data_IF_497616032756
#
_entry.id   IF_497616032756
#
_cell.length_a   1.000
_cell.length_b   1.000
_cell.length_c   1.000
_cell.angle_alpha   90.00
_cell.angle_beta   90.00
_cell.angle_gamma   90.00
#
_symmetry.space_group_name_H-M   'P 1'
#
loop_
_entity.id
_entity.type
_entity.pdbx_description
1 polymer ?
#
# COMPACT_ATOMS: atom_id res chain seq x y z
N UNK A 1 -16.92 -12.98 11.41
CA UNK A 1 -16.53 -13.87 12.52
C UNK A 1 -15.07 -12.44 13.49
N UNK A 2 -15.27 -12.84 14.74
CA UNK A 2 -14.53 -12.03 15.38
C UNK A 2 -12.47 -11.59 14.77
N UNK A 3 -12.34 -10.89 15.28
CA UNK A 3 -11.00 -10.37 14.67
C UNK A 3 -9.78 -11.64 15.42
N UNK A 4 -9.93 -11.97 16.66
CA UNK A 4 -9.30 -13.42 17.47
C UNK A 4 -9.60 -14.55 16.18
N UNK A 5 -10.54 -14.97 15.77
CA UNK A 5 -10.93 -16.07 15.21
C UNK A 5 -10.43 -16.00 13.92
N UNK A 6 -10.37 -14.58 12.62
CA UNK A 6 -9.41 -14.51 12.20
C UNK A 6 -8.15 -14.41 11.82
N UNK A 7 -7.48 -14.12 13.33
CA UNK A 7 -6.11 -14.25 12.95
C UNK A 7 -5.80 -15.89 13.45
N UNK A 8 -6.18 -16.51 14.40
CA UNK A 8 -6.56 -17.51 14.88
C UNK A 8 -6.38 -18.85 13.43
N UNK A 9 -6.97 -18.39 12.45
CA UNK A 9 -7.38 -18.91 11.15
C UNK A 9 -6.08 -18.64 10.45
N UNK A 10 -5.93 -17.51 10.27
CA UNK A 10 -4.79 -16.98 9.15
C UNK A 10 -3.03 -17.89 9.50
N UNK A 11 -3.12 -17.66 10.93
CA UNK A 11 -2.27 -18.53 11.88
C UNK A 11 -2.07 -19.83 11.36
N UNK A 12 -3.45 -20.52 11.48
CA UNK A 12 -3.31 -21.94 11.29
C UNK A 12 -3.14 -22.44 9.88
N UNK A 13 -3.47 -21.37 8.91
CA UNK A 13 -2.89 -21.52 7.30
C UNK A 13 -1.96 -21.58 7.16
N UNK A 14 -1.16 -20.00 7.84
CA UNK A 14 0.09 -20.42 7.69
C UNK A 14 1.04 -21.14 8.14
N UNK A 15 0.91 -21.79 9.02
CA UNK A 15 1.58 -23.09 9.86
C UNK A 15 1.27 -24.56 8.97
N UNK A 16 0.28 -24.19 7.95
CA UNK A 16 -0.44 -25.36 6.82
C UNK A 16 0.73 -25.02 5.64
N UNK A 17 0.78 -23.89 5.73
CA UNK A 17 1.27 -23.04 4.35
C UNK A 17 2.96 -23.73 4.65
N UNK A 18 3.86 -23.72 6.12
CA UNK A 18 4.94 -23.48 5.98
C UNK A 18 5.23 -25.34 5.78
N UNK A 19 4.34 -25.86 6.39
CA UNK A 19 4.80 -27.72 6.26
C UNK A 19 4.26 -27.94 5.12
N UNK A 20 3.90 -27.56 4.51
CA UNK A 20 3.54 -26.86 2.40
C UNK A 20 2.49 -28.43 2.57
N UNK A 21 1.36 -27.99 3.68
CA UNK A 21 0.37 -29.38 3.64
C UNK A 21 -0.76 -28.54 3.06
N UNK A 22 -0.97 -27.36 2.50
CA UNK A 22 -1.94 -26.54 2.04
C UNK A 22 -2.69 -27.43 0.81
N UNK A 23 -2.24 -28.34 -0.01
CA UNK A 23 -2.57 -29.72 -1.11
C UNK A 23 -3.60 -30.49 -0.39
N UNK A 24 -3.54 -30.74 0.89
CA UNK A 24 -3.96 -31.95 1.38
C UNK A 24 -5.56 -31.60 1.58
N UNK A 25 -5.93 -30.45 1.89
CA UNK A 25 -7.29 -29.28 2.15
C UNK A 25 -8.03 -29.35 0.67
N UNK A 26 -9.14 -30.13 0.77
CA UNK A 26 -9.93 -30.16 -0.49
C UNK A 26 -10.43 -28.63 -0.94
N UNK A 27 -10.08 -28.23 -2.29
CA UNK A 27 -10.48 -27.14 -2.91
C UNK A 27 -11.28 -26.45 -2.65
N UNK A 28 -12.47 -27.13 -2.89
CA UNK A 28 -13.93 -26.43 -2.66
C UNK A 28 -14.33 -25.69 -1.01
N UNK A 29 -13.12 -26.35 0.25
CA UNK A 29 -12.90 -25.82 1.30
C UNK A 29 -12.44 -24.34 1.22
N UNK A 30 -11.35 -23.88 0.52
CA UNK A 30 -10.81 -23.36 0.52
C UNK A 30 -11.67 -22.12 -0.76
N UNK A 31 -12.52 -22.67 -1.97
CA UNK A 31 -13.53 -21.57 -2.30
C UNK A 31 -14.24 -21.18 -1.71
N UNK A 32 -14.77 -21.78 -0.75
CA UNK A 32 -15.95 -21.56 0.14
C UNK A 32 -14.88 -20.72 0.94
N UNK A 33 -14.21 -20.59 1.94
CA UNK A 33 -13.20 -20.17 2.70
C UNK A 33 -12.86 -18.65 1.98
N UNK A 34 -12.29 -18.67 0.78
CA UNK A 34 -12.35 -16.89 0.10
C UNK A 34 -13.62 -16.96 -0.14
N UNK A 35 -14.45 -17.31 -0.28
CA UNK A 35 -15.92 -16.69 -0.27
C UNK A 35 -15.83 -15.59 0.83
N UNK A 36 -15.75 -16.38 2.26
CA UNK A 36 -16.07 -16.12 3.79
C UNK A 36 -14.97 -14.59 3.91
N UNK A 37 -14.00 -14.88 3.31
CA UNK A 37 -13.10 -13.88 3.69
C UNK A 37 -13.21 -12.99 2.69
N UNK A 38 -13.88 -12.56 1.20
CA UNK A 38 -13.70 -12.27 0.54
C UNK A 38 -14.94 -11.06 1.22
N UNK A 39 -16.55 -11.62 1.75
CA UNK A 39 -17.27 -10.62 2.41
C UNK A 39 -16.66 -10.00 3.37
N UNK A 40 -15.63 -10.48 4.27
CA UNK A 40 -15.06 -9.45 5.42
C UNK A 40 -14.20 -8.69 4.96
N UNK A 41 -13.82 -8.41 3.69
CA UNK A 41 -12.81 -7.59 3.50
C UNK A 41 -13.91 -6.17 2.58
N UNK A 42 -15.07 -6.65 1.67
CA UNK A 42 -15.95 -5.82 1.53
C UNK A 42 -16.71 -5.13 2.45
N UNK A 43 -17.08 -5.40 3.46
CA UNK A 43 -17.41 -4.72 4.41
C UNK A 43 -16.59 -4.10 5.23
N UNK A 44 -15.12 -4.11 4.91
CA UNK A 44 -14.21 -2.67 5.34
C UNK A 44 -13.91 -1.78 4.03
N UNK A 45 -14.90 -1.72 3.05
CA UNK A 45 -14.11 -1.37 1.94
C UNK A 45 -14.23 0.07 1.93
N UNK A 46 -13.79 1.25 1.45
CA UNK A 46 -13.62 2.53 1.73
C UNK A 46 -13.41 3.17 3.04
N UNK A 47 -13.13 2.26 4.06
CA UNK A 47 -12.82 2.93 5.25
C UNK A 47 -11.39 3.13 5.42
N UNK A 48 -11.47 4.49 5.87
CA UNK A 48 -10.15 5.00 6.40
C UNK A 48 -9.61 5.08 7.60
N UNK A 49 -8.16 4.94 8.00
CA UNK A 49 -7.40 5.47 9.33
C UNK A 49 -7.40 6.58 9.80
N UNK A 50 -7.34 7.15 8.97
CA UNK A 50 -7.09 8.97 8.70
C UNK A 50 -8.12 9.78 9.23
N UNK A 51 -9.24 9.21 9.38
CA UNK A 51 -10.97 9.52 9.49
C UNK A 51 -11.28 8.95 11.16
N UNK A 52 -10.05 8.61 11.26
CA UNK A 52 -10.49 7.89 13.12
C UNK A 52 -9.63 8.80 14.10
N UNK A 53 -9.57 9.75 14.30
CA UNK A 53 -8.57 10.91 14.70
C UNK A 53 -9.67 10.51 16.52
N UNK A 54 -11.03 10.73 17.09
CA UNK A 54 -11.44 10.54 18.08
C UNK A 54 -12.43 9.85 18.20
N UNK A 55 -13.21 8.83 17.74
CA UNK A 55 -14.25 8.01 18.04
C UNK A 55 -14.71 6.64 17.42
N UNK A 56 -13.36 6.10 17.05
CA UNK A 56 -14.30 4.96 15.89
C UNK A 56 -13.56 3.40 16.23
N UNK A 57 -13.25 2.92 17.42
CA UNK A 57 -12.79 1.76 17.62
C UNK A 57 -12.90 0.83 16.80
N UNK A 58 -14.61 0.77 16.28
CA UNK A 58 -15.21 -0.02 15.48
C UNK A 58 -14.27 -0.16 14.20
N UNK A 59 -14.11 1.11 13.46
CA UNK A 59 -13.62 1.28 12.05
C UNK A 59 -12.28 0.37 11.79
N UNK A 60 -11.63 0.89 13.15
CA UNK A 60 -10.20 0.23 13.11
C UNK A 60 -10.27 -1.22 13.22
N UNK A 61 -11.30 -1.47 13.90
CA UNK A 61 -11.52 -2.72 14.35
C UNK A 61 -11.70 -3.71 12.87
N UNK A 62 -12.73 -2.87 12.17
CA UNK A 62 -13.09 -3.33 10.76
C UNK A 62 -12.28 -3.75 9.90
N UNK A 63 -11.45 -2.93 9.88
CA UNK A 63 -9.90 -2.30 8.71
C UNK A 63 -8.86 -3.82 9.80
N UNK A 64 -8.99 -3.88 10.70
CA UNK A 64 -8.17 -5.35 10.92
C UNK A 64 -8.85 -6.47 10.69
N UNK A 65 -9.69 -6.41 10.93
CA UNK A 65 -10.60 -8.07 10.23
C UNK A 65 -10.22 -8.52 9.16
N UNK A 66 -10.42 -6.80 7.93
CA UNK A 66 -10.44 -6.89 6.63
C UNK A 66 -8.30 -7.56 6.32
N UNK A 67 -7.98 -6.64 6.97
CA UNK A 67 -6.73 -7.35 6.79
C UNK A 67 -6.12 -8.41 7.41
N UNK A 68 -6.62 -8.97 8.00
CA UNK A 68 -6.61 -10.25 9.08
C UNK A 68 -7.36 -11.36 7.32
N UNK A 69 -8.34 -11.06 6.92
CA UNK A 69 -8.85 -11.75 6.10
C UNK A 69 -8.17 -12.02 4.78
N UNK A 70 -7.24 -10.96 4.34
CA UNK A 70 -6.49 -10.31 2.97
C UNK A 70 -5.67 -11.68 3.43
N UNK A 71 -4.61 -11.24 4.46
CA UNK A 71 -3.57 -12.04 5.03
C UNK A 71 -4.09 -13.83 4.80
N UNK A 72 -5.02 -14.31 5.52
CA UNK A 72 -5.69 -15.58 5.38
C UNK A 72 -5.77 -16.20 3.71
N UNK A 73 -6.47 -14.77 3.27
CA UNK A 73 -6.88 -15.16 1.71
C UNK A 73 -5.68 -15.39 0.61
N UNK A 74 -4.63 -14.57 0.98
CA UNK A 74 -2.94 -14.41 0.36
C UNK A 74 -2.69 -15.50 0.95
N UNK A 75 -2.34 -16.09 1.93
CA UNK A 75 -1.86 -16.69 2.49
C UNK A 75 -2.25 -18.33 1.75
N UNK A 76 -3.28 -18.64 1.53
CA UNK A 76 -3.95 -19.69 0.49
C UNK A 76 -3.49 -19.86 -0.67
N UNK A 77 -4.01 -18.55 -1.68
CA UNK A 77 -3.72 -18.27 -3.20
C UNK A 77 -1.52 -18.15 -3.60
N UNK A 78 -1.12 -17.42 -2.68
CA UNK A 78 -0.08 -17.12 -2.85
C UNK A 78 1.00 -18.35 -2.54
N UNK A 79 0.47 -20.08 -2.44
CA UNK A 79 1.03 -21.05 -2.28
C UNK A 79 1.29 -21.48 -3.57
N UNK A 80 2.37 -22.52 -3.35
CA UNK A 80 2.86 -23.07 -4.75
C UNK A 80 2.06 -24.32 -5.27
N UNK A 81 1.42 -24.51 -6.40
CA UNK A 81 0.77 -25.29 -7.15
C UNK A 81 -0.65 -25.17 -6.92
N UNK A 82 -1.27 -24.15 -6.27
CA UNK A 82 -2.62 -24.21 -5.71
C UNK A 82 -3.77 -23.86 -7.06
N UNK A 83 -4.79 -24.83 -6.85
CA UNK A 83 -5.62 -24.78 -8.27
C UNK A 83 -6.01 -23.43 -8.71
N UNK A 84 -6.45 -23.64 -10.12
CA UNK A 84 -6.76 -22.14 -10.91
C UNK A 84 -8.04 -21.41 -10.30
N UNK A 85 -9.16 -22.99 -10.03
CA UNK A 85 -10.45 -21.86 -9.18
C UNK A 85 -10.58 -20.80 -7.74
N UNK A 86 -9.14 -21.09 -7.44
CA UNK A 86 -8.92 -20.05 -6.18
C UNK A 86 -8.31 -18.67 -6.85
N UNK A 87 -8.25 -18.41 -7.77
CA UNK A 87 -7.80 -17.28 -8.27
C UNK A 87 -9.27 -16.32 -8.96
N UNK A 88 -9.99 -15.68 -8.43
CA UNK A 88 -10.99 -14.82 -8.68
C UNK A 88 -10.61 -13.84 -8.96
N UNK A 89 -10.78 -13.26 -9.72
CA UNK A 89 -10.17 -11.63 -10.51
C UNK A 89 -11.05 -10.55 -9.33
N UNK A 90 -12.18 -10.63 -9.63
CA UNK A 90 -13.31 -10.16 -7.99
C UNK A 90 -12.14 -10.00 -6.90
N UNK A 91 -11.57 -11.15 -6.02
CA UNK A 91 -11.78 -11.27 -4.93
C UNK A 91 -10.17 -10.56 -5.04
N UNK A 92 -9.08 -10.93 -5.94
CA UNK A 92 -7.95 -10.38 -6.46
C UNK A 92 -7.93 -8.81 -6.82
N UNK A 93 -9.16 -8.45 -7.45
CA UNK A 93 -8.86 -6.99 -7.70
C UNK A 93 -9.07 -6.10 -5.68
N UNK A 94 -10.41 -6.57 -5.11
CA UNK A 94 -10.67 -5.87 -4.15
C UNK A 94 -9.47 -5.73 -3.26
N UNK A 95 -8.62 -7.19 -2.76
CA UNK A 95 -7.45 -7.02 -2.19
C UNK A 95 -6.99 -6.54 -2.50
N UNK A 96 -6.21 -5.81 -4.01
CA UNK A 96 -5.40 -4.95 -4.30
C UNK A 96 -5.63 -3.58 -4.03
N UNK A 97 -7.03 -3.71 -4.32
CA UNK A 97 -7.80 -1.46 -3.79
C UNK A 97 -7.54 -1.30 -2.21
N UNK A 98 -8.09 -2.52 -1.86
CA UNK A 98 -7.92 -2.26 -0.04
C UNK A 98 -6.52 -2.23 0.38
N UNK A 99 -5.61 -2.97 -0.33
CA UNK A 99 -3.92 -2.76 -0.11
C UNK A 99 -3.58 -1.57 -0.64
N UNK A 100 -3.89 -1.05 -1.60
CA UNK A 100 -3.27 0.38 -1.99
C UNK A 100 -3.90 1.46 -0.99
N UNK A 101 -5.50 1.25 -0.72
CA UNK A 101 -5.67 2.56 0.11
C UNK A 101 -5.37 2.77 1.62
N UNK A 102 -4.99 1.48 2.15
CA UNK A 102 -4.82 1.50 3.39
C UNK A 102 -3.34 1.62 3.12
N UNK A 103 -2.51 1.53 2.68
CA UNK A 103 -0.98 2.02 2.42
C UNK A 103 -0.64 3.73 2.21
N UNK A 104 -2.09 4.46 1.74
CA UNK A 104 -2.07 5.37 1.41
C UNK A 104 -2.23 6.43 3.06
N UNK A 105 -3.22 5.57 3.26
CA UNK A 105 -3.60 5.77 5.02
C UNK A 105 -2.39 6.14 5.51
N UNK A 106 -1.38 4.69 5.91
CA UNK A 106 -0.52 4.52 6.54
C UNK A 106 0.18 5.83 6.32
N UNK A 107 0.95 6.11 5.15
CA UNK A 107 1.71 6.97 4.78
C UNK A 107 1.46 8.73 4.94
N UNK A 108 -0.09 9.04 4.75
CA UNK A 108 -1.28 9.75 5.49
C UNK A 108 -0.52 9.81 7.19
N UNK A 109 -0.86 8.98 7.79
CA UNK A 109 -1.12 9.11 9.24
C UNK A 109 0.75 9.18 9.99
N UNK A 110 1.92 9.31 8.76
CA UNK A 110 3.21 9.40 9.09
C UNK A 110 3.73 10.44 8.71
N UNK A 111 3.12 11.22 7.90
CA UNK A 111 3.29 12.51 7.38
C UNK A 111 2.17 12.95 6.45
N UNK A 112 1.39 14.31 7.41
CA UNK A 112 0.12 14.62 6.92
C UNK A 112 0.46 15.72 5.63
N UNK A 113 1.88 16.27 6.00
CA UNK A 113 2.02 17.03 4.78
C UNK A 113 2.17 16.31 3.06
N UNK A 114 2.09 14.80 3.09
CA UNK A 114 2.14 14.01 2.07
C UNK A 114 0.57 13.69 1.77
N UNK A 115 -0.52 13.82 2.65
CA UNK A 115 -1.44 13.62 2.44
C UNK A 115 -2.28 14.89 2.00
N UNK A 116 -1.71 16.08 2.10
CA UNK A 116 -2.50 18.13 1.53
C UNK A 116 -1.64 17.83 -0.21
N UNK A 117 -0.98 17.05 -0.45
CA UNK A 117 -0.48 17.05 -2.04
C UNK A 117 -1.02 16.23 -2.60
N UNK A 118 -1.64 15.01 -1.97
CA UNK A 118 -1.88 13.26 -2.67
C UNK A 118 -3.63 13.28 -2.77
N UNK A 119 -4.04 13.59 -1.29
CA UNK A 119 -5.58 13.20 -1.00
C UNK A 119 -6.01 14.00 -2.01
N UNK A 120 -7.06 13.23 -2.98
CA UNK A 120 -7.83 14.15 -4.22
C UNK A 120 -9.11 14.45 -3.26
N UNK A 121 -9.32 15.40 -3.02
CA UNK A 121 -10.83 16.13 -2.13
C UNK A 121 -11.74 15.48 -3.05
N UNK A 122 -12.26 14.22 -2.23
CA UNK A 122 -13.55 14.21 -2.35
C UNK A 122 -14.59 14.88 -1.82
N UNK A 123 -14.56 16.38 -3.00
CA UNK A 123 -15.73 16.85 -2.48
C UNK A 123 -15.82 17.76 -3.89
N UNK A 124 -16.38 17.81 -4.78
CA UNK A 124 -17.02 18.93 -5.91
C UNK A 124 -15.54 18.68 -6.78
N UNK A 125 -16.08 18.71 -7.74
CA UNK A 125 -16.19 18.96 -9.31
C UNK A 125 -14.87 20.16 -9.40
N UNK A 126 -13.60 19.33 -10.54
CA UNK A 126 -13.40 20.62 -11.31
C UNK A 126 -12.40 19.76 -12.38
N UNK A 127 -12.29 19.85 -13.28
CA UNK A 127 -11.89 19.42 -14.35
C UNK A 127 -10.46 19.70 -14.83
N UNK A 128 -10.10 19.09 -15.87
CA UNK A 128 -8.83 18.50 -15.90
C UNK A 128 -8.59 20.19 -17.08
N UNK A 129 -7.39 20.95 -16.51
CA UNK A 129 -7.03 21.91 -17.18
C UNK A 129 -5.53 21.80 -16.92
N UNK A 130 -4.44 21.95 -17.97
CA UNK A 130 -3.36 21.90 -18.25
C UNK A 130 -2.83 23.39 -18.02
N UNK A 131 -1.44 23.14 -17.18
CA UNK A 131 -0.18 24.32 -17.19
C UNK A 131 -0.48 25.59 -18.19
N UNK A 132 -0.71 26.58 -17.24
CA UNK A 132 1.00 27.65 -17.71
C UNK A 132 0.60 28.75 -17.13
N UNK A 133 1.42 29.06 -16.40
CA UNK A 133 2.34 30.32 -15.88
C UNK A 133 1.93 32.14 -16.23
N UNK A 134 2.47 33.28 -15.49
CA UNK A 134 1.65 34.09 -14.75
C UNK A 134 2.06 35.67 -15.33
N UNK A 135 1.19 36.22 -14.84
CA UNK A 135 1.40 37.68 -14.82
C UNK A 135 0.35 39.11 -13.92
N UNK A 136 1.39 39.78 -13.51
CA UNK A 136 1.01 40.64 -12.62
C UNK A 136 -0.32 41.70 -12.91
N UNK A 137 -0.96 42.40 -11.90
CA UNK A 137 -1.05 43.52 -11.60
C UNK A 137 -2.43 43.87 -10.69
N UNK A 138 -1.85 44.78 -9.58
CA UNK A 138 -2.43 45.91 -9.01
C UNK A 138 -4.49 45.52 -8.83
N UNK A 139 -4.39 46.23 -7.25
CA UNK A 139 -4.87 46.87 -6.66
C UNK A 139 -6.35 46.20 -5.88
N UNK A 140 -6.89 46.37 -4.90
CA UNK A 140 -7.03 47.99 -3.78
C UNK A 140 -7.13 47.52 -2.53
N UNK A 141 -7.03 48.66 -1.34
CA UNK A 141 -6.81 48.49 -0.41
C UNK A 141 -8.81 48.50 0.55
N UNK A 142 -9.43 47.63 1.80
CA UNK A 142 -9.30 48.55 3.11
C UNK A 142 -9.42 47.48 4.14
N UNK A 143 -8.73 47.68 5.25
CA UNK A 143 -8.81 47.67 6.73
C UNK A 143 -9.73 46.06 6.87
N UNK A 144 -9.02 45.55 7.62
CA UNK A 144 -9.45 44.98 9.14
C UNK A 144 -8.52 44.50 10.10
N UNK A 145 -7.93 45.41 11.04
CA UNK A 145 -7.14 45.22 12.30
C UNK A 145 -7.26 43.99 12.67
N UNK A 146 -5.81 43.42 13.14
CA UNK A 146 -5.67 42.44 14.27
C UNK A 146 -4.69 41.53 14.54
N UNK A 147 -3.96 41.98 15.50
CA UNK A 147 -2.94 41.18 16.44
C UNK A 147 -1.15 40.53 15.75
N UNK A 148 -0.35 41.20 15.99
CA UNK A 148 1.11 40.56 16.30
C UNK A 148 0.65 39.58 16.97
N UNK A 149 0.56 38.57 16.53
CA UNK A 149 1.18 37.28 17.19
C UNK A 149 2.23 36.91 16.92
N UNK A 150 3.40 37.14 17.98
CA UNK A 150 4.83 36.23 17.46
C UNK A 150 4.50 35.02 17.15
N UNK A 151 5.67 35.06 16.47
CA UNK A 151 5.91 33.45 15.75
C UNK A 151 6.54 32.70 16.82
N UNK A 152 5.82 31.68 17.49
CA UNK A 152 6.57 30.75 18.35
C UNK A 152 7.14 29.88 17.30
N UNK A 153 8.42 29.87 17.11
CA UNK A 153 9.23 29.04 16.48
C UNK A 153 9.63 27.64 17.20
N UNK A 154 9.26 26.29 16.60
CA UNK A 154 9.59 24.95 17.50
C UNK A 154 8.83 24.77 19.03
N UNK A 155 7.93 23.48 18.84
CA UNK A 155 8.87 21.98 18.82
C UNK A 155 8.36 21.54 17.80
N UNK A 156 8.84 20.36 16.78
CA UNK A 156 8.10 19.62 16.36
C UNK A 156 8.05 18.99 17.28
N UNK A 157 6.30 18.57 17.31
CA UNK A 157 5.46 17.61 18.08
C UNK A 157 5.88 16.18 16.94
N UNK A 158 6.92 15.20 17.84
CA UNK A 158 7.10 14.32 17.16
C UNK A 158 6.10 13.82 17.00
N UNK A 159 5.08 13.25 15.77
CA UNK A 159 4.03 12.70 15.63
C UNK A 159 4.23 11.21 16.08
N UNK A 160 3.61 10.91 17.47
CA UNK A 160 3.30 9.68 17.56
C UNK A 160 2.46 9.00 17.34
N UNK A 161 2.54 8.23 16.00
CA UNK A 161 1.86 7.94 15.37
C UNK A 161 1.31 6.41 16.30
N UNK A 162 0.44 6.35 15.53
CA UNK A 162 -0.81 5.52 16.94
C UNK A 162 -0.68 3.98 16.87
N UNK A 163 -0.60 3.42 17.82
CA UNK A 163 -0.46 2.16 18.00
C UNK A 163 -1.30 1.45 16.97
N UNK A 164 -2.64 1.76 16.30
CA UNK A 164 -3.36 1.42 15.59
C UNK A 164 -2.62 1.36 14.04
N UNK A 165 -2.35 2.76 13.74
CA UNK A 165 -1.83 2.52 12.62
C UNK A 165 -0.63 2.04 12.47
N UNK A 166 0.22 1.81 13.36
CA UNK A 166 1.47 0.77 13.58
C UNK A 166 1.23 -0.99 13.55
N UNK A 167 0.53 -1.42 13.93
CA UNK A 167 0.04 -2.29 13.22
C UNK A 167 -0.90 -2.65 12.04
N UNK A 168 -1.04 -1.39 11.33
CA UNK A 168 -2.11 -1.51 10.41
C UNK A 168 -0.92 -1.71 9.46
N UNK A 169 0.57 -0.66 9.51
CA UNK A 169 1.74 -1.16 8.86
C UNK A 169 2.73 -1.93 9.03
N UNK A 170 2.42 -2.81 10.06
CA UNK A 170 2.98 -4.38 9.95
C UNK A 170 2.45 -5.07 9.24
N UNK A 171 0.74 -5.48 9.01
CA UNK A 171 0.31 -5.83 8.43
C UNK A 171 0.59 -5.61 6.82
N UNK A 172 0.11 -4.92 6.66
CA UNK A 172 0.48 -4.34 4.98
C UNK A 172 1.89 -4.81 4.80
N UNK A 173 3.08 -4.53 5.63
CA UNK A 173 4.17 -5.27 5.15
C UNK A 173 4.22 -6.76 4.72
N UNK A 174 3.31 -7.62 5.59
CA UNK A 174 3.20 -9.30 5.43
C UNK A 174 2.24 -9.20 4.30
N UNK A 175 1.02 -8.70 3.83
CA UNK A 175 0.67 -8.31 2.88
C UNK A 175 1.63 -8.03 1.73
N UNK A 176 1.84 -7.27 1.33
CA UNK A 176 2.83 -6.98 -0.18
C UNK A 176 3.55 -7.81 -0.12
N UNK A 177 4.20 -8.47 0.58
CA UNK A 177 5.16 -9.75 1.23
C UNK A 177 4.15 -11.05 0.11
N UNK A 178 3.20 -11.04 0.33
CA UNK A 178 2.29 -11.98 -0.25
C UNK A 178 1.69 -11.82 -1.62
N UNK A 179 1.34 -10.57 -1.93
CA UNK A 179 0.60 -9.90 -2.85
C UNK A 179 1.88 -10.14 -4.27
N UNK A 180 3.08 -9.76 -4.21
CA UNK A 180 4.59 -10.40 -4.66
C UNK A 180 4.73 -11.88 -5.06
N UNK A 181 4.21 -12.31 -4.10
CA UNK A 181 4.29 -14.28 -4.31
C UNK A 181 3.09 -14.39 -5.23
N UNK A 182 2.12 -13.94 -4.90
CA UNK A 182 1.05 -14.00 -5.60
C UNK A 182 0.96 -13.69 -7.33
N UNK A 183 1.91 -12.87 -7.27
CA UNK A 183 1.90 -12.03 -8.60
C UNK A 183 3.09 -12.58 -9.49
N UNK A 184 3.76 -13.64 -8.59
CA UNK A 184 4.57 -14.90 -9.89
C UNK A 184 4.24 -16.11 -10.40
N UNK A 185 2.87 -16.21 -9.50
CA UNK A 185 1.47 -17.19 -9.69
C UNK A 185 0.48 -17.03 -10.64
N UNK A 186 -0.08 -15.59 -10.99
CA UNK A 186 -1.49 -15.73 -11.08
C UNK A 186 -0.97 -14.27 -11.96
N UNK A 187 -1.39 -13.91 -13.20
CA UNK A 187 -1.25 -13.02 -14.23
C UNK A 187 -2.46 -11.73 -13.90
N UNK A 188 -2.01 -10.84 -12.97
CA UNK A 188 -2.71 -9.86 -12.94
C UNK A 188 -2.91 -8.72 -14.28
N UNK A 189 -4.21 -8.19 -13.89
CA UNK A 189 -4.36 -6.78 -14.93
C UNK A 189 -3.29 -6.04 -14.94
N UNK A 190 -3.11 -5.12 -16.13
CA UNK A 190 -1.92 -4.50 -16.66
C UNK A 190 -2.74 -2.85 -15.81
N UNK A 191 -3.92 -2.79 -15.44
CA UNK A 191 -4.40 -1.56 -14.78
C UNK A 191 -3.82 -1.65 -13.22
N UNK A 192 -4.35 -3.10 -12.65
CA UNK A 192 -4.16 -3.08 -11.37
C UNK A 192 -2.45 -3.33 -11.30
N UNK A 193 -1.79 -3.88 -11.92
CA UNK A 193 -0.33 -3.65 -12.04
C UNK A 193 0.07 -2.43 -11.68
N UNK A 194 -0.18 -1.12 -12.63
CA UNK A 194 0.45 -0.08 -12.44
C UNK A 194 -0.15 0.79 -11.84
N UNK A 195 -1.25 0.33 -11.17
CA UNK A 195 -1.35 1.25 -9.90
C UNK A 195 -0.94 0.82 -9.10
N UNK A 196 -1.30 -0.56 -8.58
CA UNK A 196 -0.48 -1.05 -7.55
C UNK A 196 1.28 -0.38 -7.20
N UNK A 197 1.88 -0.49 -8.73
CA UNK A 197 3.51 -0.15 -8.82
C UNK A 197 2.96 1.39 -8.26
N UNK A 198 2.42 2.08 -9.32
CA UNK A 198 2.51 3.68 -8.74
C UNK A 198 2.24 3.78 -7.24
N UNK A 199 1.67 3.22 -6.39
CA UNK A 199 1.24 3.14 -5.17
C UNK A 199 2.54 2.81 -4.08
N UNK A 200 2.84 1.92 -4.71
CA UNK A 200 4.27 1.23 -4.12
C UNK A 200 5.72 2.83 -4.27
N UNK A 201 5.40 3.04 -5.31
CA UNK A 201 6.84 3.99 -5.95
C UNK A 201 6.22 4.88 -4.81
N UNK A 202 5.05 5.51 -3.85
CA UNK A 202 4.48 6.89 -3.25
C UNK A 202 5.38 6.77 -2.17
N UNK A 203 5.35 5.34 -1.71
CA UNK A 203 6.00 4.67 0.28
C UNK A 203 7.63 5.42 -0.04
N UNK A 204 8.15 5.56 -1.31
CA UNK A 204 9.25 5.84 -0.83
C UNK A 204 9.58 7.72 -0.63
N UNK A 205 8.61 8.40 -0.82
CA UNK A 205 8.55 9.83 -0.26
C UNK A 205 7.87 10.12 1.16
N UNK A 206 7.74 9.25 1.92
CA UNK A 206 7.38 9.52 2.90
C UNK A 206 8.19 9.09 4.20
N UNK A 207 9.18 9.68 5.33
CA UNK A 207 10.14 9.20 5.86
C UNK A 207 9.61 8.10 7.10
N UNK A 208 10.19 7.50 7.68
CA UNK A 208 9.78 6.84 9.01
C UNK A 208 9.16 5.83 8.76
N UNK A 209 8.46 4.94 7.20
CA UNK A 209 8.03 4.10 6.75
C UNK A 209 9.08 3.17 6.32
N UNK A 210 10.29 2.66 6.89
CA UNK A 210 11.43 2.40 6.00
C UNK A 210 11.54 0.72 5.99
N UNK A 211 10.11 -0.30 6.44
CA UNK A 211 10.11 -1.19 6.56
C UNK A 211 8.90 -1.89 5.79
N UNK A 212 7.96 -0.95 5.23
CA UNK A 212 7.08 -0.80 3.93
C UNK A 212 7.71 -0.66 2.78
N UNK A 213 9.04 0.33 2.91
CA UNK A 213 9.82 0.85 1.89
C UNK A 213 10.33 -0.43 0.99
N UNK A 214 11.18 -1.19 2.21
CA UNK A 214 11.40 -2.36 2.13
C UNK A 214 10.83 -3.56 0.79
N UNK A 215 9.42 -3.35 1.35
CA UNK A 215 8.03 -4.45 1.03
C UNK A 215 7.87 -4.26 -0.05
N UNK A 216 7.63 -2.74 -0.50
CA UNK A 216 7.49 -2.20 -1.54
C UNK A 216 8.47 -2.15 -2.79
N UNK A 217 9.70 -2.13 -2.25
CA UNK A 217 10.90 -2.72 -3.88
C UNK A 217 10.88 -4.13 -3.88
N UNK A 218 10.76 -4.77 -3.26
CA UNK A 218 10.63 -6.25 -3.40
C UNK A 218 9.49 -6.36 -3.80
N UNK A 219 8.23 -5.77 -4.04
CA UNK A 219 6.55 -5.83 -4.81
C UNK A 219 7.32 -5.44 -6.01
N UNK A 220 7.77 -4.24 -6.48
CA UNK A 220 7.81 -3.46 -7.67
C UNK A 220 9.44 -4.48 -8.29
N UNK A 221 10.30 -4.91 -7.61
CA UNK A 221 11.30 -5.64 -8.30
C UNK A 221 10.80 -6.93 -9.02
N UNK A 222 9.47 -7.74 -7.53
CA UNK A 222 8.76 -8.69 -8.16
C UNK A 222 7.94 -8.67 -9.70
N UNK A 223 7.32 -7.47 -9.75
CA UNK A 223 7.05 -7.09 -11.09
C UNK A 223 7.46 -6.85 -12.19
N UNK A 224 8.40 -6.42 -11.47
CA UNK A 224 9.61 -6.41 -13.30
C UNK A 224 10.27 -7.39 -13.12
N UNK A 225 10.52 -8.16 -12.35
CA UNK A 225 10.75 -9.89 -12.71
C UNK A 225 9.80 -10.37 -13.82
N UNK A 226 8.67 -10.24 -13.13
CA UNK A 226 7.25 -10.88 -14.04
C UNK A 226 7.54 -10.06 -15.44
N UNK A 227 6.94 -8.83 -15.14
CA UNK A 227 6.92 -7.88 -17.06
C UNK A 227 8.36 -8.44 -17.75
N UNK A 228 9.51 -8.14 -16.98
CA UNK A 228 10.50 -8.19 -18.21
C UNK A 228 11.06 -9.81 -18.42
N UNK A 229 10.05 -11.39 -17.90
CA UNK A 229 10.33 -12.59 -18.34
C UNK A 229 9.11 -12.76 -18.70
N UNK A 230 7.99 -12.52 -18.95
CA UNK A 230 6.93 -12.76 -19.47
C UNK A 230 7.01 -12.13 -21.02
N UNK A 231 7.60 -10.66 -21.01
CA UNK A 231 7.91 -9.75 -22.21
C UNK A 231 9.35 -9.75 -22.96
N UNK A 232 9.90 -11.23 -22.74
CA UNK A 232 11.36 -11.96 -23.41
C UNK A 232 12.52 -10.50 -23.31
N UNK A 233 12.91 -10.03 -22.03
CA UNK A 233 13.98 -9.24 -21.72
C UNK A 233 13.99 -8.37 -22.25
N UNK A 234 15.27 -7.66 -22.17
CA UNK A 234 15.64 -6.33 -22.53
C UNK A 234 15.15 -5.91 -24.39
N UNK A 235 14.46 -6.70 -24.61
CA UNK A 235 14.21 -6.54 -26.16
C UNK A 235 12.20 -6.57 -26.35
N UNK A 236 11.42 -5.94 -24.76
CA UNK A 236 10.62 -5.14 -24.80
C UNK A 236 10.23 -3.98 -26.11
N UNK A 237 9.20 -3.76 -26.57
CA UNK A 237 9.15 -2.76 -27.89
C UNK A 237 7.96 -2.09 -26.92
N UNK A 238 7.94 -1.78 -25.25
CA UNK A 238 6.98 -1.01 -25.18
C UNK A 238 8.39 -0.12 -24.58
N UNK A 239 7.87 1.30 -24.71
CA UNK A 239 8.49 2.62 -24.43
C UNK A 239 7.90 2.83 -22.65
N UNK A 240 7.21 2.39 -22.35
CA UNK A 240 6.56 2.69 -21.09
C UNK A 240 7.15 2.22 -19.97
N UNK A 241 6.67 0.59 -20.19
CA UNK A 241 7.38 -0.67 -19.24
C UNK A 241 9.34 0.20 -19.27
N UNK A 242 9.94 0.38 -20.31
CA UNK A 242 11.19 0.64 -20.20
C UNK A 242 11.67 1.87 -19.25
N UNK A 243 10.77 2.50 -19.49
CA UNK A 243 11.20 4.22 -18.90
C UNK A 243 10.78 3.94 -17.07
N UNK A 244 9.46 3.14 -16.72
CA UNK A 244 9.25 2.76 -15.65
C UNK A 244 10.33 1.97 -14.81
N UNK A 245 10.99 1.39 -15.75
CA UNK A 245 11.86 0.15 -15.06
C UNK A 245 13.02 1.49 -14.52
N UNK A 246 13.34 2.13 -15.86
CA UNK A 246 14.70 3.47 -15.60
C UNK A 246 14.65 4.00 -14.13
N UNK A 247 13.61 4.53 -14.32
CA UNK A 247 12.85 5.51 -13.10
C UNK A 247 13.04 4.74 -11.76
N UNK A 248 12.82 3.59 -11.89
CA UNK A 248 12.66 2.79 -10.35
C UNK A 248 14.28 2.58 -10.30
N UNK A 249 14.59 1.83 -11.08
CA UNK A 249 16.13 1.38 -10.86
C UNK A 249 17.23 2.87 -10.49
N UNK A 250 16.63 4.40 -11.08
CA UNK A 250 17.56 5.20 -10.38
C UNK A 250 17.46 5.63 -8.73
N UNK A 251 15.38 5.23 -8.61
CA UNK A 251 15.13 5.58 -7.36
C UNK A 251 15.80 4.54 -6.53
N UNK A 252 15.99 3.47 -6.89
CA UNK A 252 16.71 2.05 -5.97
C UNK A 252 17.71 2.76 -5.69
N UNK A 253 18.54 3.09 -6.62
CA UNK A 253 20.30 3.55 -6.47
C UNK A 253 20.24 4.78 -6.06
N UNK A 254 19.68 5.73 -5.96
CA UNK A 254 19.66 7.20 -5.31
C UNK A 254 18.99 6.84 -3.61
N UNK A 255 18.70 6.04 -3.14
CA UNK A 255 18.08 5.37 -1.74
C UNK A 255 19.60 4.63 -1.21
N UNK A 256 19.74 3.54 -1.94
CA UNK A 256 20.65 3.08 -1.55
C UNK A 256 21.83 3.50 -1.64
N UNK A 257 22.39 5.13 -2.66
CA UNK A 257 23.42 6.01 -2.26
C UNK A 257 23.41 6.55 -0.59
N UNK A 258 22.44 7.37 -0.91
CA UNK A 258 21.86 8.20 0.54
C UNK A 258 21.82 7.24 1.75
N UNK A 259 21.59 6.07 1.92
CA UNK A 259 21.77 4.48 3.26
C UNK A 259 23.22 4.17 3.42
N UNK A 260 24.35 4.10 2.15
CA UNK A 260 25.63 3.97 2.00
C UNK A 260 26.19 5.66 2.58
N UNK A 261 25.83 6.87 2.67
CA UNK A 261 26.49 8.18 3.19
C UNK A 261 25.93 7.53 4.84
N UNK A 262 24.66 7.13 4.93
CA UNK A 262 24.29 7.48 6.06
C UNK A 262 25.38 6.55 7.31
N UNK A 263 25.60 5.77 6.58
CA UNK A 263 26.37 4.13 7.24
C UNK A 263 27.72 4.71 7.10
N UNK A 264 28.10 5.57 6.05
CA UNK A 264 29.79 6.15 6.19
C UNK A 264 29.65 7.26 7.32
N UNK A 265 28.67 7.94 7.97
CA UNK A 265 29.03 9.44 8.93
C UNK A 265 28.48 8.51 10.23
N UNK A 266 28.24 7.34 10.53
CA UNK A 266 27.98 6.46 12.19
C UNK A 266 29.43 6.03 12.21
N UNK A 267 30.40 5.79 11.60
CA UNK A 267 31.49 5.10 11.83
C UNK A 267 32.67 6.39 12.12
N UNK A 268 32.08 7.29 12.82
CA UNK A 268 33.15 8.33 13.38
C UNK A 268 32.89 9.05 14.64
#
# INVERSE_FOLDING_TARGET
MSLSDLRALANKIMSLRAKGLLHLVPVDSFVRLLRILDHQIHRAEGLSISECEQSNSDVVSSINCALESIHAALAVMAHNQMPKQLYKEEIIERILEFSRHQIMDVMCAYDPSYCALHRPTQNGSLEVGEDEAPNAEIGSASKKRSSIKTVKVHKPSFNRVSAAVNNILQKMCTILGLVKDLLLIERLSDGCILQLVKTSFTTFMVDDIQLLQLKAMGLISGVLCVLLLQNAGLKSKDIGVRTMAIDLLGTIAARLKRDSAFCSKDKF
#
